data_IF_344729563284
#
_entry.id   IF_344729563284
#
_cell.length_a   1.000
_cell.length_b   1.000
_cell.length_c   1.000
_cell.angle_alpha   90.00
_cell.angle_beta   90.00
_cell.angle_gamma   90.00
#
_symmetry.space_group_name_H-M   'P 1'
#
loop_
_entity.id
_entity.type
_entity.pdbx_description
1 polymer ?
#
# COMPACT_ATOMS: atom_id res chain seq x y z
N UNK A 1 11.18 3.18 8.86
CA UNK A 1 11.07 3.92 9.85
C UNK A 1 9.15 3.59 10.35
N UNK A 2 9.06 4.25 11.35
CA UNK A 2 7.56 3.69 12.04
C UNK A 2 6.79 5.38 11.41
N UNK A 3 5.34 4.77 11.46
CA UNK A 3 4.74 6.23 10.49
C UNK A 3 4.55 6.85 12.13
N UNK A 4 4.71 6.37 13.48
CA UNK A 4 4.89 7.42 14.48
C UNK A 4 5.99 8.32 14.54
N UNK A 5 7.05 8.03 13.78
CA UNK A 5 8.27 8.78 14.18
C UNK A 5 8.74 10.36 13.99
N UNK A 6 8.56 11.16 15.32
CA UNK A 6 8.75 12.33 15.24
C UNK A 6 10.14 12.74 14.26
N UNK A 7 11.22 11.80 13.89
CA UNK A 7 12.12 11.98 12.85
C UNK A 7 11.78 13.02 11.43
N UNK A 8 10.71 12.42 10.72
CA UNK A 8 10.29 13.20 9.64
C UNK A 8 9.83 14.86 9.78
N UNK A 9 9.38 14.89 10.67
CA UNK A 9 9.10 16.06 10.92
C UNK A 9 10.11 17.12 11.19
N UNK A 10 11.26 16.72 12.37
CA UNK A 10 12.50 17.15 12.57
C UNK A 10 13.45 17.45 11.08
N UNK A 11 12.84 16.86 10.35
CA UNK A 11 13.59 17.04 8.83
C UNK A 11 13.06 18.21 8.06
N UNK A 12 11.78 17.72 8.05
CA UNK A 12 10.90 19.13 7.41
C UNK A 12 11.76 20.22 7.94
N UNK A 13 11.30 20.78 9.16
CA UNK A 13 11.33 21.80 9.88
C UNK A 13 12.80 22.48 9.80
N UNK A 14 14.27 21.25 8.88
CA UNK A 14 14.91 21.55 8.84
C UNK A 14 15.31 21.90 7.28
N UNK A 15 14.60 21.67 6.26
CA UNK A 15 14.44 22.21 5.45
C UNK A 15 14.46 21.13 4.13
N UNK A 16 14.75 20.08 4.53
CA UNK A 16 15.38 18.77 3.92
C UNK A 16 13.92 18.57 3.28
N UNK A 17 13.80 17.92 1.97
CA UNK A 17 12.55 17.09 1.12
C UNK A 17 12.94 15.79 1.55
N UNK A 18 11.41 15.31 1.49
CA UNK A 18 11.00 14.03 1.91
C UNK A 18 10.58 12.77 1.07
N UNK A 19 11.22 11.47 0.44
CA UNK A 19 10.16 10.51 0.27
C UNK A 19 9.54 9.72 1.12
N UNK A 20 8.08 9.47 1.90
CA UNK A 20 8.13 9.04 2.66
C UNK A 20 7.81 7.25 2.52
N UNK A 21 8.75 6.43 3.21
CA UNK A 21 8.25 5.41 3.18
C UNK A 21 8.06 4.90 4.49
N UNK A 22 7.15 4.71 5.06
CA UNK A 22 6.51 3.88 6.38
C UNK A 22 6.94 2.71 6.64
N UNK A 23 7.43 2.11 7.81
CA UNK A 23 7.70 0.86 7.85
C UNK A 23 6.83 -0.05 8.07
N UNK A 24 5.41 0.43 8.90
CA UNK A 24 4.71 0.30 9.42
C UNK A 24 3.42 0.29 8.46
N UNK A 25 3.51 0.98 7.48
CA UNK A 25 2.83 1.09 6.26
C UNK A 25 2.63 0.45 5.04
N UNK A 26 3.92 0.60 4.66
CA UNK A 26 4.06 0.75 3.38
C UNK A 26 5.46 -0.26 2.90
N UNK A 27 6.01 -0.89 4.02
CA UNK A 27 6.67 -1.99 3.48
C UNK A 27 6.19 -3.38 3.12
N UNK A 28 6.28 -4.35 2.19
CA UNK A 28 5.51 -5.18 1.98
C UNK A 28 6.37 -6.47 2.31
N UNK A 29 7.56 -6.75 2.54
CA UNK A 29 8.11 -7.78 3.19
C UNK A 29 7.57 -7.88 4.29
N UNK A 30 7.19 -7.38 5.17
CA UNK A 30 6.92 -7.60 6.45
C UNK A 30 5.62 -8.80 6.33
N UNK A 31 5.90 -9.27 7.65
CA UNK A 31 4.92 -10.73 7.24
C UNK A 31 5.73 -12.39 6.93
N UNK A 32 6.79 -12.24 6.03
CA UNK A 32 7.62 -12.82 5.76
C UNK A 32 8.50 -13.85 6.76
N UNK A 33 8.86 -12.83 8.07
CA UNK A 33 10.23 -13.35 8.50
C UNK A 33 9.62 -12.43 9.88
N UNK A 34 10.41 -13.27 10.94
CA UNK A 34 10.24 -12.64 12.57
C UNK A 34 9.10 -12.31 12.75
N UNK A 35 8.49 -11.28 13.81
CA UNK A 35 7.71 -10.64 14.20
C UNK A 35 6.72 -9.85 13.66
N UNK A 36 7.09 -9.47 12.21
CA UNK A 36 6.95 -8.60 11.83
C UNK A 36 4.84 -8.88 11.18
N UNK A 37 3.97 -7.70 11.01
CA UNK A 37 2.79 -8.24 10.67
C UNK A 37 2.76 -7.58 9.54
N UNK A 38 2.11 -8.93 8.91
CA UNK A 38 1.35 -8.54 7.36
C UNK A 38 0.53 -7.31 7.21
N UNK A 39 0.97 -6.20 7.18
CA UNK A 39 -0.18 -5.20 5.97
C UNK A 39 -1.14 -5.53 5.57
N UNK A 40 -2.51 -5.32 5.28
CA UNK A 40 -3.42 -5.61 4.29
C UNK A 40 -3.30 -4.30 3.59
N UNK A 41 -3.97 -4.33 2.09
CA UNK A 41 -4.20 -2.80 1.70
C UNK A 41 -4.83 -1.87 2.26
N UNK A 42 -5.98 -2.18 2.76
CA UNK A 42 -6.62 -1.16 3.76
C UNK A 42 -5.74 -0.39 4.97
N UNK A 43 -4.78 -1.31 5.74
CA UNK A 43 -3.87 -0.13 6.47
C UNK A 43 -3.33 0.55 5.31
N UNK A 44 -2.58 -0.17 4.44
CA UNK A 44 -2.02 1.16 3.49
C UNK A 44 -2.47 2.52 3.23
N UNK A 45 -3.82 1.86 2.35
CA UNK A 45 -4.68 2.67 1.84
C UNK A 45 -5.25 4.30 2.87
N UNK A 46 -5.11 3.51 3.90
CA UNK A 46 -5.62 4.61 4.94
C UNK A 46 -4.72 5.28 6.10
N UNK A 47 -3.55 4.95 5.56
CA UNK A 47 -2.77 5.76 5.58
C UNK A 47 -2.26 6.99 5.08
N UNK A 48 -1.92 8.40 5.41
CA UNK A 48 -2.08 9.42 5.00
C UNK A 48 -0.47 10.66 5.37
N UNK A 49 -0.26 11.06 3.89
CA UNK A 49 0.79 11.29 4.10
C UNK A 49 0.57 12.86 4.78
N UNK A 50 1.14 13.40 5.42
CA UNK A 50 1.52 15.04 6.25
C UNK A 50 1.34 15.71 5.01
N UNK A 51 0.81 17.01 5.54
CA UNK A 51 0.80 18.02 4.10
C UNK A 51 1.84 18.63 4.74
N UNK A 52 2.87 18.64 3.83
CA UNK A 52 3.72 19.79 3.88
C UNK A 52 4.93 19.98 2.39
N UNK A 53 5.32 21.08 2.18
CA UNK A 53 5.54 21.76 0.73
C UNK A 53 6.67 20.67 0.62
N UNK A 54 8.04 20.87 1.31
CA UNK A 54 8.74 19.33 0.96
C UNK A 54 8.89 18.16 1.02
N UNK A 55 7.50 17.42 1.25
CA UNK A 55 7.01 15.80 0.83
C UNK A 55 7.08 15.66 -0.58
N UNK A 56 7.93 15.04 -1.29
CA UNK A 56 7.48 14.82 -2.93
C UNK A 56 6.37 13.89 -3.10
N UNK A 57 6.48 12.77 -1.85
CA UNK A 57 5.76 12.28 -2.53
C UNK A 57 5.68 10.65 -1.24
N UNK A 58 5.76 9.60 -1.79
CA UNK A 58 5.41 8.20 -1.07
C UNK A 58 6.30 7.49 -1.95
N UNK A 59 6.80 6.41 -1.25
CA UNK A 59 7.41 4.77 -1.61
C UNK A 59 7.11 3.76 -1.09
N UNK A 60 6.46 2.74 -1.66
CA UNK A 60 6.47 1.81 -1.06
C UNK A 60 7.09 0.46 -1.24
N UNK A 61 8.42 0.01 -0.12
CA UNK A 61 8.89 -0.73 -0.62
C UNK A 61 8.63 -2.62 -0.40
N UNK A 62 9.56 -3.17 -0.91
CA UNK A 62 10.14 -4.34 -1.37
C UNK A 62 11.65 -4.65 -1.22
N UNK A 63 11.30 -5.12 0.10
CA UNK A 63 12.78 -5.64 0.31
C UNK A 63 12.78 -6.79 0.21
N UNK A 64 14.12 -8.16 -0.74
CA UNK A 64 14.06 -8.85 -1.53
C UNK A 64 14.80 -10.24 -1.01
N UNK A 65 14.90 -10.22 0.60
CA UNK A 65 15.53 -11.25 1.10
C UNK A 65 15.09 -12.33 1.46
N UNK A 66 13.45 -12.40 1.05
CA UNK A 66 12.47 -14.01 1.20
C UNK A 66 11.95 -13.25 -0.79
N UNK A 67 12.36 -12.70 -1.16
CA UNK A 67 11.68 -11.97 -2.91
C UNK A 67 12.66 -12.78 -3.95
N UNK A 68 12.12 -13.34 -5.09
CA UNK A 68 12.10 -13.73 -6.01
C UNK A 68 11.55 -13.49 -7.37
N UNK A 69 11.83 -13.75 -8.62
CA UNK A 69 10.97 -13.18 -9.58
C UNK A 69 10.03 -14.13 -9.79
N UNK A 70 9.71 -14.99 -8.84
CA UNK A 70 8.68 -16.28 -9.08
C UNK A 70 7.31 -15.26 -7.71
N UNK A 71 8.31 -14.41 -7.10
CA UNK A 71 7.06 -14.40 -5.87
C UNK A 71 6.59 -12.61 -5.79
N UNK A 72 7.82 -11.64 -6.93
CA UNK A 72 7.35 -10.63 -6.70
C UNK A 72 6.03 -9.63 -7.28
N UNK A 73 5.55 -10.36 -8.05
CA UNK A 73 4.05 -10.11 -8.63
C UNK A 73 3.07 -10.13 -7.23
N UNK A 74 2.88 -11.40 -7.01
CA UNK A 74 2.12 -11.65 -5.98
C UNK A 74 2.09 -10.53 -4.43
N UNK A 75 3.42 -10.21 -4.11
CA UNK A 75 3.83 -9.43 -3.33
C UNK A 75 3.97 -8.10 -3.41
N UNK A 76 3.94 -7.73 -4.66
CA UNK A 76 3.98 -6.17 -4.72
C UNK A 76 1.95 -5.72 -5.21
N UNK A 77 1.35 -7.17 -6.45
CA UNK A 77 0.18 -6.39 -6.50
C UNK A 77 -0.86 -7.23 -5.54
N UNK A 78 -1.93 -6.44 -5.70
CA UNK A 78 -2.97 -5.25 -5.78
C UNK A 78 -2.40 -4.81 -4.76
N UNK A 79 -1.33 -4.16 -3.57
CA UNK A 79 -1.54 -3.98 -2.40
C UNK A 79 -0.65 -2.46 -2.86
N UNK A 80 0.08 -2.48 -3.87
CA UNK A 80 0.59 -1.30 -4.23
C UNK A 80 -0.26 -0.17 -4.15
N UNK A 81 -1.52 -0.54 -5.36
CA UNK A 81 -2.34 0.29 -5.97
C UNK A 81 -3.08 0.88 -4.73
N UNK A 82 -3.28 0.33 -4.06
CA UNK A 82 -3.60 1.39 -2.46
C UNK A 82 -2.98 2.47 -2.21
N UNK A 83 -1.72 2.88 -1.89
CA UNK A 83 -0.40 3.68 -2.10
C UNK A 83 -0.72 4.80 -3.36
N UNK A 84 -1.01 4.00 -4.56
CA UNK A 84 -0.41 4.64 -5.64
C UNK A 84 -2.12 5.94 -5.46
N UNK A 85 -3.25 5.12 -5.19
CA UNK A 85 -4.22 6.49 -5.43
C UNK A 85 -3.84 6.93 -4.36
N UNK A 86 -3.66 6.51 -3.02
CA UNK A 86 -3.46 7.39 -1.77
C UNK A 86 -2.32 8.71 -2.42
N UNK A 87 -1.22 8.56 -3.15
CA UNK A 87 -0.68 9.06 -3.48
C UNK A 87 -0.70 10.63 -4.70
N UNK A 88 -1.83 10.01 -5.52
CA UNK A 88 -2.29 10.24 -6.59
C UNK A 88 -3.57 11.52 -6.52
N UNK A 89 -4.42 11.10 -5.93
CA UNK A 89 -5.72 11.79 -5.67
C UNK A 89 -6.36 12.63 -4.20
N UNK A 90 -4.82 11.33 -3.37
CA UNK A 90 -5.11 11.83 -1.62
C UNK A 90 -6.64 11.91 -1.39
N UNK A 91 -7.46 11.00 -1.32
CA UNK A 91 -8.73 11.05 -1.24
C UNK A 91 -9.50 11.63 0.34
N UNK A 92 -10.15 11.66 0.73
CA UNK A 92 -10.52 12.42 2.28
C UNK A 92 -11.47 10.94 2.46
N UNK A 93 -12.41 10.33 2.07
CA UNK A 93 -12.47 8.90 2.00
C UNK A 93 -11.29 7.88 2.58
N UNK A 94 -11.89 6.95 3.27
CA UNK A 94 -11.48 5.54 3.54
C UNK A 94 -11.65 4.32 2.37
N UNK A 95 -10.45 2.97 2.80
CA UNK A 95 -10.29 2.14 2.10
C UNK A 95 -11.29 1.45 1.91
N UNK A 96 -12.79 1.02 2.74
CA UNK A 96 -14.28 0.89 2.37
C UNK A 96 -14.75 1.24 1.48
N UNK A 97 -14.37 2.69 1.09
CA UNK A 97 -15.16 3.31 -0.28
C UNK A 97 -14.08 3.07 -1.76
N UNK A 98 -13.08 2.70 -1.21
CA UNK A 98 -12.40 2.07 -2.31
C UNK A 98 -12.56 0.63 -2.72
N UNK A 99 -13.18 -0.33 -2.13
CA UNK A 99 -13.26 -1.71 -2.08
C UNK A 99 -13.17 -2.11 -3.56
N UNK A 100 -14.79 -1.63 -4.02
CA UNK A 100 -14.99 -1.99 -4.93
C UNK A 100 -14.27 -1.62 -6.20
N UNK A 101 -13.63 -1.05 -6.66
CA UNK A 101 -12.78 0.01 -7.15
C UNK A 101 -11.52 -1.22 -7.32
N UNK A 102 -10.47 -0.91 -6.22
CA UNK A 102 -9.47 -2.27 -5.79
C UNK A 102 -10.14 -3.60 -6.35
N UNK A 103 -10.82 -3.81 -6.31
CA UNK A 103 -11.25 -5.11 -6.66
C UNK A 103 -11.01 -5.23 -7.88
N UNK A 104 -11.75 -4.48 -8.70
CA UNK A 104 -11.64 -3.81 -10.01
C UNK A 104 -10.65 -3.97 -10.88
N UNK A 105 -9.91 -3.20 -9.71
CA UNK A 105 -8.25 -2.91 -10.24
C UNK A 105 -7.33 -4.32 -10.47
N UNK A 106 -7.83 -5.09 -9.05
CA UNK A 106 -7.00 -6.58 -9.41
C UNK A 106 -6.99 -7.33 -10.21
N UNK A 107 -8.43 -7.22 -10.61
CA UNK A 107 -9.03 -7.79 -12.15
C UNK A 107 -8.31 -7.34 -13.14
N UNK A 108 -8.08 -5.93 -13.26
CA UNK A 108 -7.57 -5.62 -14.37
C UNK A 108 -6.27 -5.90 -14.54
N UNK A 109 -5.24 -6.04 -13.22
CA UNK A 109 -4.09 -6.74 -13.41
C UNK A 109 -4.03 -8.00 -13.71
N UNK A 110 -4.45 -8.95 -13.92
CA UNK A 110 -4.41 -10.13 -13.44
C UNK A 110 -4.87 -10.39 -15.37
N UNK A 111 -5.72 -9.67 -15.81
CA UNK A 111 -6.22 -9.63 -17.39
C UNK A 111 -4.69 -9.35 -18.15
N UNK A 112 -3.78 -8.17 -17.67
CA UNK A 112 -2.75 -8.03 -18.49
C UNK A 112 -1.86 -8.98 -18.17
N UNK A 113 -1.48 -9.77 -17.79
CA UNK A 113 -1.07 -11.01 -17.37
C UNK A 113 -0.14 -10.54 -16.33
N UNK A 114 -0.32 -9.76 -15.31
CA UNK A 114 0.67 -9.65 -13.62
C UNK A 114 -0.22 -10.57 -12.58
N UNK A 115 0.68 -11.18 -12.13
CA UNK A 115 0.06 -12.48 -11.07
C UNK A 115 -0.38 -11.58 -9.75
N UNK A 116 -1.45 -10.93 -9.42
CA UNK A 116 -1.64 -10.10 -8.48
C UNK A 116 -2.13 -11.08 -7.40
N UNK A 117 -1.87 -11.05 -6.17
CA UNK A 117 -2.29 -11.50 -4.81
C UNK A 117 -4.39 -11.26 -5.15
N UNK A 118 -4.31 -12.54 -4.18
CA UNK A 118 -5.47 -12.63 -3.89
C UNK A 118 -6.33 -12.04 -2.86
N UNK A 119 -7.21 -10.40 -2.64
CA UNK A 119 -7.42 -10.10 -1.77
C UNK A 119 -8.90 -10.92 -0.90
N UNK A 120 -9.90 -11.15 -1.90
CA UNK A 120 -11.33 -12.32 -1.40
C UNK A 120 -11.98 -12.91 -2.02
N UNK A 121 -12.11 -13.76 -1.48
CA UNK A 121 -12.95 -14.56 -2.87
C UNK A 121 -13.51 -14.21 -3.75
N UNK A 122 -13.58 -14.82 -4.88
CA UNK A 122 -13.85 -13.85 -6.28
C UNK A 122 -15.54 -13.63 -6.55
N UNK A 123 -15.95 -14.44 -5.50
CA UNK A 123 -17.97 -14.01 -4.87
C UNK A 123 -17.73 -12.63 -4.52
N UNK A 124 -16.84 -12.21 -3.87
CA UNK A 124 -16.98 -10.62 -3.42
C UNK A 124 -17.03 -9.60 -4.44
N UNK A 125 -16.43 -9.97 -5.38
CA UNK A 125 -15.86 -9.50 -6.65
C UNK A 125 -17.22 -9.00 -7.82
N UNK A 126 -17.70 -10.18 -7.72
CA UNK A 126 -19.42 -10.56 -8.51
C UNK A 126 -20.51 -9.92 -7.46
N UNK A 127 -20.54 -9.89 -6.04
CA UNK A 127 -21.66 -9.33 -5.47
C UNK A 127 -20.77 -8.52 -4.52
N UNK A 128 -21.14 -7.66 -4.70
CA UNK A 128 -20.68 -5.71 -4.55
C UNK A 128 -21.34 -5.81 -3.22
N UNK A 129 -21.08 -5.56 -2.01
CA UNK A 129 -21.42 -5.39 -0.59
C UNK A 129 -21.45 -6.38 0.54
N UNK A 130 -21.52 -7.74 -0.28
CA UNK A 130 -21.91 -9.06 0.45
C UNK A 130 -20.95 -9.64 1.37
N UNK A 131 -19.79 -8.76 1.35
CA UNK A 131 -18.57 -9.75 2.03
C UNK A 131 -17.76 -8.69 2.72
N UNK A 132 -18.74 -7.13 3.16
CA UNK A 132 -18.24 -6.20 4.04
C UNK A 132 -18.15 -6.41 5.84
#
# INVERSE_FOLDING_TARGET
MEASSPIPQKLLDKGYRLIVSTKDKWYLDHGFWGRTACHDWKVMYNYKLYQHENVLGGEVAMWTEKVDHHSLDVKVWPRTAATAERLWSNPKLGANEAEGRFEHFRESLTKIGINADANSPYYCYENENECQ
#
